data_IF_993464020123
#
_entry.id   IF_993464020123
#
_cell.length_a   1.000
_cell.length_b   1.000
_cell.length_c   1.000
_cell.angle_alpha   90.00
_cell.angle_beta   90.00
_cell.angle_gamma   90.00
#
_symmetry.space_group_name_H-M   'P 1'
#
loop_
_entity.id
_entity.type
_entity.pdbx_description
1 polymer ?
#
# COMPACT_ATOMS: atom_id res chain seq x y z
N UNK A 1 7.25 -21.72 -5.84
CA UNK A 1 7.37 -21.15 -6.76
C UNK A 1 8.87 -20.46 -7.17
N UNK A 2 9.29 -20.05 -8.33
CA UNK A 2 10.69 -19.37 -8.42
C UNK A 2 10.20 -18.34 -9.17
N UNK A 3 10.67 -17.21 -8.79
CA UNK A 3 10.98 -15.49 -8.90
C UNK A 3 11.81 -15.43 -9.87
N UNK A 4 11.37 -14.93 -10.99
CA UNK A 4 12.59 -15.16 -12.06
C UNK A 4 12.27 -13.34 -12.66
N UNK A 5 12.55 -12.20 -11.77
CA UNK A 5 12.40 -10.78 -12.63
C UNK A 5 13.12 -10.35 -14.08
N UNK A 6 12.59 -9.36 -14.42
CA UNK A 6 13.69 -8.91 -15.52
C UNK A 6 14.66 -8.94 -15.60
N UNK A 7 15.63 -8.57 -16.69
CA UNK A 7 17.31 -8.15 -16.38
C UNK A 7 16.89 -6.33 -15.35
N UNK A 8 16.23 -5.24 -15.78
CA UNK A 8 15.99 -4.29 -15.00
C UNK A 8 15.97 -4.40 -13.58
N UNK A 9 14.96 -5.46 -13.15
CA UNK A 9 14.18 -5.65 -11.93
C UNK A 9 15.22 -6.29 -11.09
N UNK A 10 15.68 -7.37 -11.80
CA UNK A 10 17.16 -8.14 -11.04
C UNK A 10 18.19 -7.16 -10.34
N UNK A 11 19.12 -6.42 -11.09
CA UNK A 11 19.56 -4.84 -10.87
C UNK A 11 19.22 -4.33 -9.72
N UNK A 12 18.21 -3.70 -9.96
CA UNK A 12 17.30 -3.14 -8.84
C UNK A 12 17.26 -3.78 -7.26
N UNK A 13 16.56 -4.94 -7.63
CA UNK A 13 16.73 -5.99 -6.15
C UNK A 13 17.77 -6.31 -5.76
N UNK A 14 19.19 -6.07 -6.61
CA UNK A 14 20.16 -6.90 -6.04
C UNK A 14 20.79 -5.21 -5.07
N UNK A 15 20.96 -4.10 -5.61
CA UNK A 15 21.10 -2.84 -4.96
C UNK A 15 20.55 -2.36 -4.00
N UNK A 16 19.09 -2.99 -3.62
CA UNK A 16 18.54 -2.99 -2.38
C UNK A 16 18.63 -3.89 -1.51
N UNK A 17 19.07 -5.45 -1.63
CA UNK A 17 19.66 -6.05 -1.18
C UNK A 17 20.94 -6.24 -0.65
N UNK A 18 21.45 -5.32 -1.47
CA UNK A 18 23.18 -4.59 -0.60
C UNK A 18 22.71 -3.97 0.01
N UNK A 19 22.21 -2.30 0.29
CA UNK A 19 21.98 -1.32 0.95
C UNK A 19 20.82 -1.55 1.95
N UNK A 20 19.92 -3.15 1.89
CA UNK A 20 19.29 -3.07 3.38
C UNK A 20 19.73 -4.61 3.74
N UNK A 21 20.82 -5.56 3.51
CA UNK A 21 21.31 -6.46 4.38
C UNK A 21 20.40 -7.30 4.58
N UNK A 22 19.57 -7.57 3.51
CA UNK A 22 18.55 -8.74 3.62
C UNK A 22 18.28 -9.61 2.74
N UNK A 23 18.17 -10.60 2.32
CA UNK A 23 17.96 -11.54 1.21
C UNK A 23 16.70 -11.08 0.42
N UNK A 24 17.31 -11.42 -1.34
CA UNK A 24 15.86 -11.26 -2.08
C UNK A 24 14.46 -11.67 -1.55
N UNK A 25 14.35 -12.43 -0.97
CA UNK A 25 13.41 -13.17 -0.73
C UNK A 25 12.60 -12.55 0.33
N UNK A 26 13.29 -11.86 1.83
CA UNK A 26 12.49 -10.95 2.37
C UNK A 26 12.01 -9.54 2.08
N UNK A 27 12.75 -9.23 1.13
CA UNK A 27 12.47 -7.41 0.08
C UNK A 27 11.34 -8.47 -0.62
N UNK A 28 11.26 -9.28 -1.62
CA UNK A 28 10.44 -9.74 -2.03
C UNK A 28 9.17 -9.68 -1.56
N UNK A 29 9.13 -10.61 -0.28
CA UNK A 29 7.86 -10.74 0.18
C UNK A 29 7.25 -9.13 1.10
N UNK A 30 8.32 -8.81 1.43
CA UNK A 30 7.86 -7.29 2.09
C UNK A 30 7.34 -6.25 0.45
N UNK A 31 7.89 -6.05 -0.34
CA UNK A 31 7.28 -5.42 -1.32
C UNK A 31 6.13 -5.94 -1.75
N UNK A 32 5.58 -7.30 -1.61
CA UNK A 32 3.97 -8.00 -1.81
C UNK A 32 3.32 -7.84 -0.90
N UNK A 33 3.38 -7.98 0.40
CA UNK A 33 2.87 -7.46 1.67
C UNK A 33 1.96 -5.76 1.52
N UNK A 34 3.03 -5.12 1.49
CA UNK A 34 2.78 -3.63 0.95
C UNK A 34 2.00 -2.91 -0.20
N UNK A 35 2.43 -3.34 -1.16
CA UNK A 35 1.54 -3.46 -2.07
C UNK A 35 0.58 -4.10 -2.36
N UNK A 36 0.04 -5.22 -1.72
CA UNK A 36 -1.05 -5.60 -0.93
C UNK A 36 -1.97 -4.57 -0.34
N UNK A 37 -1.65 -4.43 0.68
CA UNK A 37 -2.24 -3.56 1.89
C UNK A 37 -2.19 -2.09 1.00
N UNK A 38 -1.48 -1.52 0.30
CA UNK A 38 -2.56 -0.29 -0.58
C UNK A 38 -2.82 -0.79 -1.94
N UNK A 39 -3.24 -1.80 -2.50
CA UNK A 39 -4.02 -2.15 -3.39
C UNK A 39 -5.70 -2.47 -2.28
N UNK A 40 -5.50 -2.75 -1.09
CA UNK A 40 -6.59 -2.71 -0.31
C UNK A 40 -7.68 -1.61 -0.07
N UNK A 41 -6.24 -0.81 0.81
CA UNK A 41 -6.51 0.78 0.90
C UNK A 41 -7.51 1.67 -0.55
N UNK A 42 -6.43 1.48 -1.53
CA UNK A 42 -7.15 1.75 -2.61
C UNK A 42 -8.30 1.62 -3.57
N UNK A 43 -8.43 -0.06 -3.12
CA UNK A 43 -9.80 -0.71 -3.43
C UNK A 43 -11.15 0.42 -2.56
N UNK A 44 -10.38 0.35 -1.25
CA UNK A 44 -11.79 0.71 -0.18
C UNK A 44 -11.96 2.13 -0.65
N UNK A 45 -11.08 2.67 -0.79
CA UNK A 45 -11.50 4.10 -1.55
C UNK A 45 -11.89 4.37 -2.68
N UNK A 46 -11.97 3.35 -3.80
CA UNK A 46 -12.79 3.58 -4.98
C UNK A 46 -14.29 2.90 -4.36
N UNK A 47 -14.69 2.15 -3.53
CA UNK A 47 -16.36 1.79 -3.26
C UNK A 47 -16.41 2.59 -2.77
N UNK A 48 -15.98 3.78 -1.96
CA UNK A 48 -16.52 4.54 -1.03
C UNK A 48 -16.87 6.12 -2.48
N UNK A 49 -16.21 6.06 -2.84
CA UNK A 49 -16.57 7.16 -4.26
C UNK A 49 -17.36 6.79 -4.88
N UNK A 50 -17.88 5.47 -5.46
CA UNK A 50 -18.65 5.12 -5.96
C UNK A 50 -20.15 4.76 -5.45
N UNK A 51 -20.02 4.85 -4.19
CA UNK A 51 -21.37 4.34 -3.19
C UNK A 51 -22.09 5.93 -3.05
N UNK A 52 -23.48 5.82 -3.80
CA UNK A 52 -24.48 7.26 -4.00
C UNK A 52 -24.71 6.82 -2.31
N UNK A 53 -25.29 6.50 -1.70
CA UNK A 53 -25.16 6.47 -0.15
C UNK A 53 -24.23 6.99 0.83
N UNK A 54 -22.88 7.09 0.40
CA UNK A 54 -21.70 7.31 1.40
C UNK A 54 -22.04 8.94 1.54
N UNK A 55 -21.91 9.38 2.82
CA UNK A 55 -22.51 10.58 3.34
C UNK A 55 -21.12 11.32 3.34
N UNK A 56 -21.45 12.38 2.05
CA UNK A 56 -20.31 13.39 1.70
C UNK A 56 -20.57 14.03 3.55
N UNK A 57 -19.52 14.31 4.17
CA UNK A 57 -18.86 15.54 5.19
C UNK A 57 -18.15 16.75 4.70
N UNK A 58 -19.02 17.92 5.70
CA UNK A 58 -17.97 19.27 5.62
C UNK A 58 -16.93 18.48 6.38
N UNK A 59 -15.68 19.92 6.06
CA UNK A 59 -14.60 20.09 6.41
C UNK A 59 -14.93 20.22 8.13
N UNK A 60 -15.69 20.61 8.97
CA UNK A 60 -16.19 21.03 9.65
C UNK A 60 -16.83 19.66 11.16
N UNK A 61 -17.77 19.00 10.03
CA UNK A 61 -18.47 18.00 10.54
C UNK A 61 -17.08 16.59 10.69
N UNK A 62 -16.30 16.69 9.53
CA UNK A 62 -14.97 15.79 9.61
C UNK A 62 -13.95 16.01 11.13
N UNK A 63 -13.74 17.29 10.91
CA UNK A 63 -12.90 18.00 12.82
C UNK A 63 -13.70 17.34 13.69
N UNK A 64 -15.13 17.86 13.87
CA UNK A 64 -16.00 17.58 15.24
C UNK A 64 -16.26 15.57 15.13
N UNK A 65 -15.76 14.78 14.41
CA UNK A 65 -16.04 13.71 14.49
C UNK A 65 -14.72 12.93 15.07
N UNK A 66 -13.87 13.63 14.35
CA UNK A 66 -12.08 13.39 14.69
C UNK A 66 -11.87 13.34 15.90
N UNK A 67 -12.09 15.17 16.39
CA UNK A 67 -11.91 15.00 17.97
C UNK A 67 -12.57 14.39 18.83
N UNK A 68 -13.69 13.76 18.66
CA UNK A 68 -14.22 12.86 19.81
C UNK A 68 -14.15 11.54 20.30
N UNK A 69 -13.13 11.20 19.53
CA UNK A 69 -12.18 9.61 19.48
C UNK A 69 -10.88 10.17 19.77
N UNK A 70 -10.10 11.20 19.96
CA UNK A 70 -9.15 11.81 20.52
C UNK A 70 -8.75 11.86 21.90
#
# INVERSE_FOLDING_TARGET
MIFRPDNPLEEKLKEIVKITDRSKSYIIKKALELYLDDFIDYQIALDRLNDPGDKILSNEEFWKKTKKHA
#
